data_IF_993078363382
#
_entry.id   IF_993078363382
#
_cell.length_a   1.000
_cell.length_b   1.000
_cell.length_c   1.000
_cell.angle_alpha   90.00
_cell.angle_beta   90.00
_cell.angle_gamma   90.00
#
_symmetry.space_group_name_H-M   'P 1'
#
loop_
_entity.id
_entity.type
_entity.pdbx_description
1 polymer ?
#
# COMPACT_ATOMS: atom_id res chain seq x y z
N UNK A 1 19.24 18.83 -24.95
CA UNK A 1 19.41 17.33 -24.31
C UNK A 1 20.00 17.15 -22.88
N UNK A 2 21.05 18.29 -22.48
CA UNK A 2 21.48 18.31 -21.23
C UNK A 2 20.24 18.52 -20.27
N UNK A 3 19.55 19.53 -20.24
CA UNK A 3 18.87 20.02 -19.44
C UNK A 3 17.61 18.40 -18.97
N UNK A 4 17.32 17.67 -19.97
CA UNK A 4 16.39 16.60 -19.57
C UNK A 4 17.12 15.64 -18.01
N UNK A 5 18.75 15.73 -18.83
CA UNK A 5 19.40 14.44 -17.88
C UNK A 5 19.20 15.06 -16.91
N UNK A 6 19.85 15.99 -16.48
CA UNK A 6 19.92 17.14 -15.25
C UNK A 6 19.15 16.92 -14.73
N UNK A 7 17.26 17.20 -14.75
CA UNK A 7 16.48 17.22 -14.19
C UNK A 7 15.60 16.20 -14.11
N UNK A 8 15.86 15.06 -15.10
CA UNK A 8 15.38 13.61 -14.34
C UNK A 8 16.64 12.96 -13.28
N UNK A 9 17.85 13.27 -13.34
CA UNK A 9 18.73 13.11 -12.35
C UNK A 9 18.29 13.50 -11.09
N UNK A 10 17.88 15.08 -10.94
CA UNK A 10 17.81 15.53 -10.14
C UNK A 10 16.54 15.67 -8.65
N UNK A 11 15.46 15.66 -9.79
CA UNK A 11 14.31 16.09 -9.60
C UNK A 11 13.35 14.88 -10.06
N UNK A 12 13.71 13.62 -10.97
CA UNK A 12 12.80 12.69 -11.05
C UNK A 12 12.06 13.42 -11.90
N UNK A 13 11.48 14.40 -12.36
CA UNK A 13 10.32 15.06 -13.32
C UNK A 13 10.94 16.17 -13.99
N UNK A 14 10.88 16.35 -15.17
CA UNK A 14 11.28 17.49 -16.31
C UNK A 14 9.83 18.20 -17.05
N UNK A 15 9.79 18.97 -17.27
CA UNK A 15 8.33 20.45 -18.07
C UNK A 15 9.35 20.46 -19.37
N UNK A 16 9.17 20.21 -20.60
CA UNK A 16 9.95 20.62 -21.46
C UNK A 16 9.11 21.47 -22.05
N UNK A 17 9.24 22.82 -22.77
CA UNK A 17 8.39 23.53 -24.19
C UNK A 17 9.32 23.62 -25.03
N UNK A 18 8.15 22.85 -26.02
CA UNK A 18 9.06 22.70 -27.49
C UNK A 18 8.08 23.36 -28.42
N UNK A 19 8.75 24.43 -28.94
CA UNK A 19 7.56 25.34 -29.80
C UNK A 19 6.44 25.89 -29.44
N UNK A 20 5.46 24.91 -29.66
CA UNK A 20 4.02 25.51 -29.20
C UNK A 20 3.37 23.81 -28.30
N UNK A 21 4.20 22.74 -27.89
CA UNK A 21 4.00 21.99 -27.18
C UNK A 21 4.52 21.53 -25.45
N UNK A 22 3.81 21.36 -24.37
CA UNK A 22 4.40 21.00 -23.01
C UNK A 22 3.93 19.46 -23.48
N UNK A 23 5.60 19.27 -22.73
CA UNK A 23 6.11 17.58 -22.25
C UNK A 23 6.43 17.83 -21.13
N UNK A 24 5.36 16.68 -20.57
CA UNK A 24 5.61 16.31 -18.63
C UNK A 24 6.22 15.09 -19.03
N UNK A 25 7.68 14.89 -18.27
CA UNK A 25 8.65 13.93 -18.56
C UNK A 25 8.51 13.41 -16.67
N UNK A 26 8.13 12.40 -16.09
CA UNK A 26 8.19 12.19 -14.57
C UNK A 26 8.62 10.60 -14.90
N UNK A 27 9.73 10.22 -13.87
CA UNK A 27 10.38 9.16 -13.47
C UNK A 27 9.57 8.50 -12.54
N UNK A 28 8.46 7.45 -12.41
CA UNK A 28 7.89 6.46 -11.69
C UNK A 28 8.85 5.64 -11.17
N UNK A 29 8.80 5.43 -9.80
CA UNK A 29 9.12 3.70 -9.17
C UNK A 29 7.95 2.49 -9.43
N UNK A 30 8.31 1.75 -10.20
CA UNK A 30 7.49 0.42 -10.51
C UNK A 30 8.00 -0.09 -9.39
N UNK A 31 7.35 -0.67 -8.05
CA UNK A 31 7.35 -1.68 -7.30
C UNK A 31 6.96 -2.85 -8.01
N UNK A 32 7.47 -4.04 -7.09
CA UNK A 32 6.85 -5.77 -7.93
C UNK A 32 5.13 -5.72 -7.32
N UNK A 33 4.79 -5.95 -8.17
CA UNK A 33 2.88 -6.16 -7.65
C UNK A 33 3.18 -7.06 -6.33
N UNK A 34 2.52 -6.67 -5.51
CA UNK A 34 2.34 -7.44 -4.47
C UNK A 34 1.49 -8.83 -3.88
N UNK A 35 1.75 -10.06 -3.29
CA UNK A 35 0.87 -10.44 -3.12
C UNK A 35 -0.18 -10.53 -2.78
N UNK A 36 -2.13 -11.08 -3.40
CA UNK A 36 -2.68 -10.85 -3.09
C UNK A 36 -2.61 -11.19 -1.70
N UNK A 37 -3.43 -10.88 -0.82
CA UNK A 37 -4.08 -10.47 0.29
C UNK A 37 -4.56 -11.87 0.58
N UNK A 38 -4.24 -13.14 1.57
CA UNK A 38 -5.35 -13.74 2.27
C UNK A 38 -6.08 -13.39 3.60
N UNK A 39 -7.74 -14.04 3.39
CA UNK A 39 -8.74 -13.93 4.27
C UNK A 39 -8.21 -13.62 5.61
N UNK A 40 -7.04 -14.32 6.34
CA UNK A 40 -6.61 -14.32 7.52
C UNK A 40 -5.53 -13.43 7.62
N UNK A 41 -5.00 -12.93 6.54
CA UNK A 41 -3.79 -12.04 6.87
C UNK A 41 -4.09 -10.40 7.95
N UNK A 42 -3.55 -10.14 8.52
CA UNK A 42 -3.85 -8.96 9.03
C UNK A 42 -2.97 -7.49 8.53
N UNK A 43 -3.79 -6.61 8.30
CA UNK A 43 -2.61 -5.36 7.71
C UNK A 43 -2.53 -4.81 8.77
N UNK A 44 -1.60 -4.35 8.97
CA UNK A 44 -0.69 -3.17 10.14
C UNK A 44 -0.19 -1.80 9.57
N UNK A 45 -0.41 -0.85 9.67
CA UNK A 45 0.14 0.10 9.29
C UNK A 45 1.61 0.87 9.75
N UNK A 46 2.54 0.61 8.77
CA UNK A 46 3.69 0.72 8.53
C UNK A 46 4.17 2.37 8.40
N UNK A 47 2.70 3.29 8.38
CA UNK A 47 3.18 5.00 8.01
C UNK A 47 1.50 5.38 8.41
N UNK A 48 2.14 6.51 9.09
CA UNK A 48 1.18 7.40 10.17
C UNK A 48 0.56 8.30 8.48
N UNK A 49 -0.60 7.62 7.83
CA UNK A 49 -1.38 8.23 6.90
C UNK A 49 -2.81 8.84 7.48
N UNK A 50 -2.85 9.84 6.80
CA UNK A 50 -3.82 10.60 7.09
C UNK A 50 -4.90 10.22 5.85
N UNK A 51 -5.88 9.39 6.71
CA UNK A 51 -7.36 8.73 6.17
C UNK A 51 -8.10 9.92 5.34
N UNK A 52 -7.90 10.88 5.93
CA UNK A 52 -9.18 11.90 6.47
C UNK A 52 -8.80 13.00 5.17
N UNK A 53 -7.55 12.68 4.47
CA UNK A 53 -7.23 13.34 3.11
C UNK A 53 -8.38 12.77 2.27
N UNK A 54 -8.70 13.83 1.35
CA UNK A 54 -9.80 13.80 0.01
C UNK A 54 -9.33 13.38 -0.63
N UNK A 55 -8.22 12.95 -0.94
CA UNK A 55 -7.24 12.60 -2.03
C UNK A 55 -7.54 10.75 -2.04
N UNK A 56 -7.55 10.47 -0.91
CA UNK A 56 -8.03 8.98 -0.90
C UNK A 56 -9.55 8.74 -1.32
N UNK A 57 -9.50 7.67 -2.14
CA UNK A 57 -10.89 6.84 -2.74
C UNK A 57 -11.55 6.14 -1.41
N UNK A 58 -13.07 6.13 -1.95
CA UNK A 58 -13.80 5.93 -1.11
C UNK A 58 -13.73 4.70 -0.60
N UNK A 59 -13.17 3.69 -1.42
CA UNK A 59 -13.10 2.22 -0.33
C UNK A 59 -12.04 2.31 0.53
N UNK A 60 -11.28 2.89 0.47
CA UNK A 60 -9.54 3.05 1.40
C UNK A 60 -10.75 3.89 2.63
N UNK A 61 -10.93 4.91 2.24
CA UNK A 61 -11.74 5.63 3.65
C UNK A 61 -12.57 4.88 4.16
N UNK A 62 -13.43 3.97 4.00
CA UNK A 62 -14.29 2.97 4.56
C UNK A 62 -13.23 1.52 5.53
N UNK A 63 -12.71 1.53 4.69
CA UNK A 63 -11.44 0.71 5.32
C UNK A 63 -10.67 0.42 6.54
N UNK A 64 -9.96 1.80 5.79
CA UNK A 64 -8.82 2.35 6.58
C UNK A 64 -9.09 2.16 8.14
N UNK A 65 -10.58 3.02 8.80
CA UNK A 65 -10.38 2.95 10.09
C UNK A 65 -10.82 1.27 10.95
N UNK A 66 -10.77 0.62 10.04
CA UNK A 66 -10.61 -0.76 10.53
C UNK A 66 -9.32 -1.51 10.42
N UNK A 67 -8.63 -1.12 10.05
CA UNK A 67 -7.00 -1.55 10.10
C UNK A 67 -6.35 -0.63 10.96
N UNK A 68 -6.40 -1.29 12.31
CA UNK A 68 -5.84 -1.63 13.52
C UNK A 68 -4.33 -2.50 14.04
N UNK A 69 -4.50 -2.95 12.83
CA UNK A 69 -3.28 -4.02 13.14
C UNK A 69 -3.84 -5.37 13.95
N UNK A 70 -5.22 -5.34 14.46
CA UNK A 70 -5.96 -7.21 14.93
C UNK A 70 -7.23 -7.87 14.16
N UNK A 71 -7.52 -6.69 13.32
CA UNK A 71 -8.26 -7.38 12.84
C UNK A 71 -7.80 -7.85 11.28
N UNK A 72 -8.05 -9.36 10.77
CA UNK A 72 -8.02 -9.95 9.34
C UNK A 72 -8.60 -9.42 8.68
N UNK A 73 -8.49 -9.62 6.87
CA UNK A 73 -9.16 -8.82 5.76
C UNK A 73 -10.64 -9.30 5.83
N UNK A 74 -10.76 -10.65 6.43
CA UNK A 74 -12.24 -11.13 6.50
C UNK A 74 -13.57 -10.71 7.50
N UNK A 75 -12.67 -10.30 8.50
CA UNK A 75 -13.23 -9.82 9.81
C UNK A 75 -13.73 -7.78 9.46
N UNK A 76 -12.55 -6.97 8.62
CA UNK A 76 -12.32 -5.76 7.84
C UNK A 76 -13.75 -5.94 6.75
N UNK A 77 -14.06 -6.95 6.15
CA UNK A 77 -14.93 -6.77 5.16
C UNK A 77 -16.43 -7.03 5.95
N UNK A 78 -16.46 -7.62 7.02
CA UNK A 78 -18.05 -7.67 7.85
C UNK A 78 -18.29 -6.66 8.32
N UNK A 79 -17.00 -5.55 8.83
CA UNK A 79 -16.92 -4.62 9.18
C UNK A 79 -17.25 -3.29 8.74
N UNK A 80 -16.88 -3.49 7.50
CA UNK A 80 -16.90 -2.11 6.30
C UNK A 80 -18.40 -2.86 5.54
N UNK A 81 -18.16 -3.91 5.29
CA UNK A 81 -19.95 -4.38 4.83
C UNK A 81 -19.78 -3.99 3.09
N UNK A 82 -18.34 -4.15 2.56
CA UNK A 82 -17.94 -4.30 1.61
C UNK A 82 -17.52 -6.05 1.46
N UNK A 83 -17.67 -6.35 -0.29
CA UNK A 83 -17.03 -7.85 -0.71
C UNK A 83 -15.45 -7.99 -0.08
N UNK A 84 -15.34 -9.41 0.46
CA UNK A 84 -13.78 -9.69 0.80
C UNK A 84 -13.14 -9.45 -0.58
N UNK A 85 -13.06 -9.31 -1.85
CA UNK A 85 -12.07 -9.20 -3.22
C UNK A 85 -12.18 -7.86 -3.46
N UNK A 86 -12.91 -6.83 -2.97
CA UNK A 86 -12.58 -5.72 -2.96
C UNK A 86 -11.57 -5.13 -1.80
N UNK A 87 -11.84 -5.24 -0.30
CA UNK A 87 -11.37 -5.45 0.89
C UNK A 87 -9.57 -5.93 0.64
N UNK A 88 -9.77 -7.23 -0.53
CA UNK A 88 -8.20 -7.77 -0.24
C UNK A 88 -7.59 -6.78 -1.30
N UNK A 89 -8.25 -6.11 -2.79
CA UNK A 89 -8.22 -5.40 -3.30
C UNK A 89 -7.30 -4.18 -2.81
N UNK A 90 -8.30 -3.69 -2.09
CA UNK A 90 -8.00 -2.41 -1.74
C UNK A 90 -6.76 -2.35 -0.38
N UNK A 91 -6.57 -3.52 0.27
CA UNK A 91 -5.35 -3.77 1.18
C UNK A 91 -3.65 -3.87 0.31
N UNK A 92 -4.14 -4.93 -0.54
CA UNK A 92 -3.13 -5.07 -2.16
C UNK A 92 -2.51 -3.72 -2.47
N UNK A 93 -3.49 -2.82 -3.19
CA UNK A 93 -3.54 -1.48 -3.52
C UNK A 93 -2.22 -0.60 -2.28
N UNK A 94 -3.35 -0.86 -1.02
CA UNK A 94 -2.48 0.17 0.13
C UNK A 94 -0.85 -0.94 0.75
N UNK A 95 -0.79 -2.08 -0.23
CA UNK A 95 0.82 -2.69 0.22
C UNK A 95 1.67 -2.16 -0.30
N UNK A 96 1.21 -2.33 -2.05
CA UNK A 96 1.72 -1.82 -3.33
C UNK A 96 2.27 -0.43 -3.20
N UNK A 97 1.79 0.54 -2.17
CA UNK A 97 1.87 2.01 -1.98
C UNK A 97 3.10 2.23 -0.93
N UNK A 98 3.22 1.33 -0.38
CA UNK A 98 4.02 0.67 1.16
C UNK A 98 3.58 1.22 2.30
N UNK A 99 1.98 1.45 2.75
CA UNK A 99 1.10 1.93 3.30
C UNK A 99 1.13 0.89 4.29
N UNK A 100 1.36 -0.32 4.55
CA UNK A 100 0.82 -1.13 5.32
C UNK A 100 1.20 -2.21 5.01
N UNK A 101 1.63 -3.33 6.29
CA UNK A 101 2.26 -4.40 6.01
C UNK A 101 1.43 -5.36 6.18
N UNK A 102 1.44 -6.87 5.64
CA UNK A 102 0.54 -8.15 6.20
C UNK A 102 1.56 -8.60 6.51
N UNK A 103 0.64 -9.44 7.88
CA UNK A 103 1.03 -10.24 8.63
C UNK A 103 0.41 -11.57 9.11
N UNK A 104 0.46 -12.00 9.08
CA UNK A 104 -0.09 -14.03 9.41
C UNK A 104 -1.37 -13.35 10.91
N UNK A 105 -2.35 -14.13 10.94
CA UNK A 105 -2.91 -14.07 12.04
C UNK A 105 -1.88 -14.83 13.02
N UNK A 106 -1.66 -14.11 14.57
CA UNK A 106 -1.47 -14.81 15.60
C UNK A 106 -2.15 -15.76 15.91
N UNK A 107 -2.51 -16.91 15.68
CA UNK A 107 -3.39 -18.11 16.43
C UNK A 107 -2.82 -18.45 17.85
N UNK A 108 -3.72 -18.71 18.82
CA UNK A 108 -3.36 -18.89 20.54
C UNK A 108 -2.97 -20.26 20.57
N UNK A 109 -3.50 -21.00 19.75
CA UNK A 109 -3.12 -22.48 19.36
C UNK A 109 -1.83 -22.55 18.82
N UNK A 110 -0.93 -21.53 17.81
CA UNK A 110 0.33 -21.17 17.54
C UNK A 110 1.38 -22.19 18.80
N UNK A 111 1.93 -23.46 18.75
CA UNK A 111 2.87 -24.24 19.16
C UNK A 111 4.13 -23.22 19.15
N UNK A 112 5.00 -21.97 19.72
CA UNK A 112 5.96 -21.89 19.20
C UNK A 112 6.91 -22.26 20.01
N UNK A 113 7.81 -23.01 19.41
CA UNK A 113 9.67 -23.84 19.66
C UNK A 113 10.24 -22.34 19.38
N UNK A 114 11.00 -22.76 20.68
CA UNK A 114 12.64 -22.09 20.08
C UNK A 114 13.30 -22.54 19.13
N UNK A 115 13.58 -21.63 18.05
CA UNK A 115 14.23 -21.65 16.88
C UNK A 115 15.72 -22.07 17.30
N UNK A 116 16.68 -22.76 17.31
CA UNK A 116 18.35 -22.75 17.47
C UNK A 116 18.83 -21.82 17.18
N UNK A 117 18.82 -20.48 16.22
CA UNK A 117 19.42 -19.53 16.02
C UNK A 117 18.70 -18.52 16.73
N UNK A 118 19.38 -18.04 17.62
CA UNK A 118 19.80 -16.82 18.07
C UNK A 118 20.59 -16.08 17.11
N UNK A 119 19.81 -15.26 16.89
CA UNK A 119 21.26 -14.52 15.67
C UNK A 119 19.99 -12.62 15.65
#
# INVERSE_FOLDING_TARGET
MSQVMEDLNLYKRCTLIARQSIIYLNVIEVSCNPPTPLDFDVPLLVSEIDFLDEKWDLTTRQVAPFIDGVNHVSKISKLSKLDIEVVAACIQNLVYCNAISLVDLFRYSNMYVCTTKIG
#
